data_IF_003142770672
#
_entry.id   IF_003142770672
#
_cell.length_a   1.000
_cell.length_b   1.000
_cell.length_c   1.000
_cell.angle_alpha   90.00
_cell.angle_beta   90.00
_cell.angle_gamma   90.00
#
_symmetry.space_group_name_H-M   'P 1'
#
loop_
_entity.id
_entity.type
_entity.pdbx_description
1 polymer ?
#
# COMPACT_ATOMS: atom_id res chain seq x y z
N UNK A 1 -16.72 10.77 -0.26
CA UNK A 1 -15.77 10.46 -1.47
C UNK A 1 -14.65 9.19 -0.80
N UNK A 2 -14.69 8.38 -1.25
CA UNK A 2 -13.51 6.98 -1.35
C UNK A 2 -12.63 7.48 -2.03
N UNK A 3 -11.53 7.03 -1.41
CA UNK A 3 -10.18 6.84 -1.88
C UNK A 3 -9.85 5.73 -2.68
N UNK A 4 -8.94 5.13 -3.18
CA UNK A 4 -7.87 4.07 -3.29
C UNK A 4 -7.08 4.92 -3.72
N UNK A 5 -5.60 4.94 -3.29
CA UNK A 5 -4.36 5.60 -3.52
C UNK A 5 -3.06 4.34 -4.11
N UNK A 6 -2.84 4.63 -5.30
CA UNK A 6 -2.17 2.96 -5.56
C UNK A 6 -0.70 3.81 -6.10
N UNK A 7 0.42 3.39 -5.86
CA UNK A 7 1.60 3.29 -5.59
C UNK A 7 2.18 5.00 -5.56
N UNK A 8 2.30 5.51 -6.60
CA UNK A 8 2.79 7.18 -6.71
C UNK A 8 1.75 7.63 -5.72
N UNK A 9 0.43 7.03 -5.86
CA UNK A 9 -1.03 7.92 -5.22
C UNK A 9 -0.81 7.63 -3.33
N UNK A 10 -0.48 6.35 -3.21
CA UNK A 10 0.45 6.34 -1.71
C UNK A 10 0.77 7.81 -1.05
N UNK A 11 2.32 7.78 -2.00
CA UNK A 11 3.17 9.28 -1.58
C UNK A 11 2.09 11.02 -1.72
N UNK A 12 1.48 10.48 -2.69
CA UNK A 12 0.69 12.18 -2.92
C UNK A 12 -0.27 11.82 -1.80
N UNK A 13 -0.49 10.80 -1.25
CA UNK A 13 -1.95 10.95 0.18
C UNK A 13 -1.08 11.51 0.85
N UNK A 14 -0.14 10.88 0.95
CA UNK A 14 0.98 11.32 2.53
C UNK A 14 1.07 12.95 2.61
N UNK A 15 1.71 13.46 0.97
CA UNK A 15 1.74 14.77 1.12
C UNK A 15 0.91 15.56 1.54
N UNK A 16 -0.31 15.52 0.82
CA UNK A 16 -2.03 15.89 1.06
C UNK A 16 -2.06 16.41 2.45
N UNK A 17 -2.01 15.24 3.32
CA UNK A 17 -2.10 14.91 4.64
C UNK A 17 -1.22 15.74 5.37
N UNK A 18 -0.14 16.65 4.85
CA UNK A 18 1.17 17.03 5.89
C UNK A 18 2.50 16.71 5.97
N UNK A 19 2.52 15.16 5.64
CA UNK A 19 3.65 14.36 5.33
C UNK A 19 4.93 14.66 4.62
N UNK A 20 5.76 14.36 4.99
CA UNK A 20 7.21 14.42 4.32
C UNK A 20 7.10 13.87 3.10
N UNK A 21 7.88 14.19 2.10
CA UNK A 21 8.15 13.69 0.69
C UNK A 21 8.91 12.29 1.05
N UNK A 22 8.83 11.21 0.38
CA UNK A 22 9.18 9.96 0.22
C UNK A 22 10.55 9.95 -0.64
N UNK A 23 11.05 9.48 0.32
CA UNK A 23 12.90 9.03 0.29
C UNK A 23 13.58 8.27 -0.80
N UNK A 24 14.14 8.04 -1.61
CA UNK A 24 15.14 7.10 -2.26
C UNK A 24 14.99 5.65 -1.19
N UNK A 25 15.25 4.64 -1.69
CA UNK A 25 14.95 3.16 -1.45
C UNK A 25 15.38 2.08 -2.26
N UNK A 26 16.70 0.93 -1.86
CA UNK A 26 17.06 0.07 -2.05
C UNK A 26 16.25 -1.17 -2.38
N UNK A 27 16.36 -2.15 -3.32
CA UNK A 27 16.14 -3.21 -3.29
C UNK A 27 14.62 -3.46 -3.13
N UNK A 28 13.40 -2.75 -3.94
CA UNK A 28 12.43 -2.59 -4.12
C UNK A 28 11.89 -1.87 -5.76
N UNK A 29 12.97 -2.04 -6.61
CA UNK A 29 13.06 -1.74 -8.18
C UNK A 29 14.32 -2.84 -8.83
N UNK A 30 14.71 -3.69 -8.28
CA UNK A 30 16.30 -3.57 -8.86
C UNK A 30 15.62 -4.99 -10.02
N UNK A 31 15.66 -4.70 -11.30
CA UNK A 31 16.08 -6.13 -12.15
C UNK A 31 17.38 -6.54 -11.83
N UNK A 32 16.93 -7.49 -11.30
CA UNK A 32 18.50 -8.48 -11.14
C UNK A 32 17.98 -9.18 -12.75
N UNK A 33 19.21 -8.91 -13.33
CA UNK A 33 19.65 -9.41 -15.31
C UNK A 33 19.19 -10.49 -15.51
N UNK A 34 19.10 -11.68 -14.44
CA UNK A 34 19.36 -12.95 -14.59
C UNK A 34 17.61 -14.21 -13.98
N UNK A 35 16.80 -13.65 -13.79
CA UNK A 35 15.42 -14.10 -13.06
C UNK A 35 14.42 -13.10 -13.56
N UNK A 36 13.27 -14.37 -14.26
CA UNK A 36 11.72 -14.08 -14.47
C UNK A 36 11.58 -13.81 -13.05
N UNK A 37 11.73 -13.47 -12.02
CA UNK A 37 11.50 -13.40 -10.64
C UNK A 37 10.71 -11.88 -10.15
N UNK A 38 9.47 -12.17 -10.53
CA UNK A 38 8.56 -10.83 -10.19
C UNK A 38 9.32 -10.28 -8.76
N UNK A 39 9.77 -9.23 -8.56
CA UNK A 39 9.98 -8.30 -7.59
C UNK A 39 8.71 -8.31 -6.53
N UNK A 40 9.08 -9.33 -5.62
CA UNK A 40 8.17 -9.82 -4.62
C UNK A 40 8.55 -9.47 -3.46
N UNK A 41 7.99 -8.67 -2.52
CA UNK A 41 8.28 -8.85 -1.33
C UNK A 41 7.27 -9.31 -0.12
N UNK A 42 7.67 -9.36 1.31
CA UNK A 42 6.44 -9.63 2.48
C UNK A 42 5.72 -8.37 2.72
N UNK A 43 5.06 -7.74 2.82
CA UNK A 43 4.23 -7.16 3.71
C UNK A 43 3.50 -7.81 4.71
N UNK A 44 3.66 -7.10 6.04
CA UNK A 44 2.81 -7.30 7.12
C UNK A 44 1.36 -6.41 7.28
N UNK A 45 0.30 -7.07 6.41
CA UNK A 45 -0.66 -5.99 7.08
C UNK A 45 -1.68 -6.13 8.12
N UNK A 46 -1.96 -4.55 9.02
CA UNK A 46 -2.32 -5.42 10.48
C UNK A 46 -3.61 -5.11 10.35
N UNK A 47 -4.21 -6.14 11.41
CA UNK A 47 -5.82 -6.85 11.70
C UNK A 47 -6.31 -5.14 12.42
N UNK A 48 -7.12 -5.30 11.70
CA UNK A 48 -8.65 -3.93 12.24
C UNK A 48 -7.73 -2.60 11.36
N UNK A 49 -7.17 -2.98 10.60
CA UNK A 49 -7.14 -1.54 9.38
C UNK A 49 -8.42 -2.22 7.94
N UNK A 50 -8.81 -1.44 7.63
CA UNK A 50 -10.02 -1.10 6.79
C UNK A 50 -9.37 -1.93 5.55
N UNK A 51 -8.06 -2.09 5.48
CA UNK A 51 -7.77 -2.63 4.11
C UNK A 51 -8.00 -3.97 4.49
N UNK A 52 -7.73 -4.86 5.38
CA UNK A 52 -8.17 -5.66 6.26
C UNK A 52 -9.06 -6.23 6.03
N UNK A 53 -10.42 -5.46 6.54
CA UNK A 53 -11.44 -5.84 6.07
C UNK A 53 -12.08 -6.12 4.92
N UNK A 54 -11.86 -5.25 4.04
CA UNK A 54 -12.23 -5.08 2.29
C UNK A 54 -11.41 -6.36 1.86
N UNK A 55 -10.42 -6.47 1.91
CA UNK A 55 -9.42 -7.68 1.61
C UNK A 55 -10.28 -9.50 2.18
N UNK A 56 -10.53 -9.22 3.75
CA UNK A 56 -11.30 -10.36 4.47
C UNK A 56 -9.82 -11.06 4.91
N UNK A 57 -8.98 -10.52 4.88
CA UNK A 57 -8.09 -11.29 5.85
C UNK A 57 -6.72 -10.41 6.17
N UNK A 58 -5.97 -10.63 7.38
CA UNK A 58 -4.93 -9.76 7.58
C UNK A 58 -3.76 -10.56 7.69
N UNK A 59 -2.24 -10.28 8.22
CA UNK A 59 -0.86 -10.55 8.29
C UNK A 59 -0.36 -10.96 6.96
N UNK A 60 0.45 -11.48 7.22
CA UNK A 60 1.63 -11.58 5.51
C UNK A 60 0.92 -11.56 4.43
N UNK A 61 1.21 -10.75 3.62
CA UNK A 61 1.20 -11.13 2.23
C UNK A 61 2.12 -11.17 0.98
N UNK A 62 2.70 -11.68 -0.06
CA UNK A 62 3.61 -11.32 -0.91
C UNK A 62 2.97 -10.36 -2.05
N UNK A 63 3.67 -9.13 -2.04
CA UNK A 63 2.84 -8.40 -3.20
C UNK A 63 4.39 -7.69 -3.98
N UNK A 64 3.63 -7.48 -5.16
CA UNK A 64 5.15 -7.33 -6.37
C UNK A 64 5.39 -5.47 -5.11
N UNK A 65 6.60 -5.39 -6.03
CA UNK A 65 7.55 -3.92 -5.12
C UNK A 65 8.08 -3.65 -6.70
N UNK A 66 7.56 -2.31 -7.26
CA UNK A 66 8.12 -1.91 -7.90
C UNK A 66 8.14 -0.25 -8.25
N UNK A 67 8.74 0.36 -6.86
CA UNK A 67 8.86 1.09 -6.60
C UNK A 67 10.95 2.20 -6.55
N UNK A 68 11.12 2.94 -6.45
CA UNK A 68 12.29 3.27 -5.93
C UNK A 68 12.51 4.55 -4.57
N UNK A 69 11.54 4.82 -4.27
CA UNK A 69 11.35 5.09 -2.86
C UNK A 69 9.80 4.82 -2.07
N UNK A 70 10.55 5.43 -1.06
CA UNK A 70 9.24 4.61 -0.06
C UNK A 70 8.96 5.85 1.32
N UNK A 71 8.51 5.58 1.91
CA UNK A 71 8.09 6.41 3.09
C UNK A 71 8.17 5.37 4.57
N UNK A 72 8.74 5.98 5.29
CA UNK A 72 9.37 5.34 7.05
C UNK A 72 8.32 6.22 7.97
N UNK A 73 8.07 5.45 9.61
CA UNK A 73 7.16 6.60 10.09
C UNK A 73 7.72 7.94 10.16
N UNK A 74 8.91 8.78 10.14
CA UNK A 74 9.33 9.81 10.48
C UNK A 74 9.00 10.32 9.36
N UNK A 75 8.52 10.14 7.79
CA UNK A 75 8.25 10.97 7.12
C UNK A 75 6.41 10.71 6.66
N UNK A 76 5.88 9.89 7.50
CA UNK A 76 4.33 9.75 7.46
C UNK A 76 3.43 11.20 7.69
N UNK A 77 2.69 11.44 7.72
CA UNK A 77 1.79 12.45 8.31
C UNK A 77 0.92 11.86 9.51
N UNK A 78 0.85 13.02 10.18
CA UNK A 78 0.41 12.22 11.66
C UNK A 78 -1.42 11.94 11.14
N UNK A 79 -2.07 12.59 10.57
CA UNK A 79 -3.40 12.28 10.14
C UNK A 79 -3.51 11.22 9.47
N UNK A 80 -2.79 10.31 9.19
CA UNK A 80 -3.15 9.34 8.36
C UNK A 80 -2.35 8.05 9.57
N UNK A 81 -3.05 6.42 9.06
CA UNK A 81 -2.60 5.70 9.85
C UNK A 81 -1.25 4.80 9.05
N UNK A 82 -0.76 3.86 9.69
CA UNK A 82 0.25 2.95 8.89
C UNK A 82 -0.72 1.54 8.85
N UNK A 83 -0.82 1.21 8.00
CA UNK A 83 -1.54 0.08 8.11
C UNK A 83 -0.91 -1.51 7.34
N UNK A 84 0.18 -0.95 6.85
CA UNK A 84 0.68 -2.13 6.55
C UNK A 84 2.33 -1.99 6.29
N UNK A 85 3.44 -2.82 6.38
CA UNK A 85 4.86 -2.45 6.59
C UNK A 85 5.49 -3.52 5.92
N UNK A 86 6.26 -3.64 4.90
CA UNK A 86 7.63 -4.04 4.21
C UNK A 86 8.18 -5.11 5.58
N UNK A 87 8.25 -6.42 5.87
CA UNK A 87 8.65 -7.31 6.92
C UNK A 87 10.11 -6.91 7.01
N UNK A 88 11.15 -6.70 5.91
CA UNK A 88 12.48 -6.71 5.35
C UNK A 88 13.32 -5.62 6.13
N UNK A 89 12.42 -3.84 5.47
CA UNK A 89 13.24 -3.07 6.19
C UNK A 89 12.08 -1.78 6.54
N UNK A 90 10.82 -1.97 7.11
CA UNK A 90 9.92 -1.41 7.89
C UNK A 90 9.64 -0.04 7.28
N UNK A 91 9.60 -0.20 5.61
CA UNK A 91 9.22 0.75 4.71
C UNK A 91 7.48 0.44 4.96
N UNK A 92 6.55 1.48 5.43
CA UNK A 92 5.34 1.63 4.66
C UNK A 92 4.80 1.56 3.05
N UNK A 93 3.81 0.64 3.60
CA UNK A 93 3.34 -0.48 2.30
C UNK A 93 1.85 -0.05 2.28
N UNK A 94 1.16 0.46 3.24
CA UNK A 94 -0.38 1.32 3.17
C UNK A 94 -0.38 1.98 4.12
N UNK A 95 -0.88 2.82 3.78
CA UNK A 95 -1.50 4.30 4.84
C UNK A 95 -3.10 4.03 4.71
N UNK A 96 -3.90 4.42 5.90
CA UNK A 96 -5.04 5.30 6.27
C UNK A 96 -5.29 6.17 6.51
N UNK A 97 -6.94 6.75 6.35
CA UNK A 97 -6.84 7.78 6.71
C UNK A 97 -7.89 7.33 8.27
N UNK A 98 -8.02 7.61 9.26
CA UNK A 98 -8.91 7.41 10.10
C UNK A 98 -10.18 8.28 10.25
N UNK A 99 -9.83 9.83 10.04
CA UNK A 99 -10.65 10.92 9.98
C UNK A 99 -11.85 10.59 8.53
N UNK A 100 -11.44 10.21 7.66
CA UNK A 100 -12.24 9.61 6.68
C UNK A 100 -13.04 8.30 6.24
N UNK A 101 -14.28 8.28 6.21
CA UNK A 101 -15.04 7.23 6.01
C UNK A 101 -14.31 5.69 5.36
N UNK A 102 -13.74 6.42 3.66
CA UNK A 102 -12.65 5.01 3.35
C UNK A 102 -11.93 5.87 2.50
N UNK A 103 -10.54 5.84 2.96
CA UNK A 103 -9.50 6.58 2.11
C UNK A 103 -8.66 5.21 2.57
N UNK A 104 -7.97 4.49 1.73
CA UNK A 104 -6.85 3.51 1.65
C UNK A 104 -5.70 4.03 0.57
N UNK A 105 -4.98 3.59 0.81
CA UNK A 105 -3.31 3.62 0.18
C UNK A 105 -2.70 2.67 0.18
N UNK A 106 -2.06 1.96 -0.97
CA UNK A 106 -1.48 0.85 -0.82
C UNK A 106 0.00 1.72 -2.09
N UNK A 107 1.42 0.91 -1.70
CA UNK A 107 2.40 0.92 -2.59
C UNK A 107 2.59 -0.23 -3.15
N UNK A 108 2.51 -1.06 -2.85
CA UNK A 108 2.25 -2.07 -4.42
C UNK A 108 1.36 -1.74 -5.47
N UNK A 109 1.22 -2.18 -6.39
CA UNK A 109 0.26 -2.12 -7.27
C UNK A 109 -0.74 -3.23 -7.77
N UNK A 110 -1.92 -3.29 -6.59
CA UNK A 110 -2.85 -4.21 -6.90
C UNK A 110 -3.85 -4.54 -8.03
N UNK A 111 -3.61 -3.60 -8.73
CA UNK A 111 -4.05 -3.44 -10.54
C UNK A 111 -3.30 -4.63 -11.31
N UNK A 112 -2.26 -4.93 -10.69
CA UNK A 112 -1.01 -6.28 -11.68
C UNK A 112 -1.39 -7.68 -10.92
N UNK A 113 -2.97 -7.89 -11.10
CA UNK A 113 -3.86 -9.52 -10.22
C UNK A 113 -3.01 -10.22 -10.24
N UNK A 114 -1.77 -10.31 -11.58
CA UNK A 114 -0.81 -12.16 -11.52
C UNK A 114 0.51 -11.43 -10.54
N UNK A 115 0.65 -10.75 -10.10
CA UNK A 115 1.58 -10.09 -9.00
C UNK A 115 1.11 -9.87 -7.73
N UNK A 116 0.09 -10.16 -7.04
CA UNK A 116 -0.61 -10.11 -5.83
C UNK A 116 -1.40 -11.40 -5.63
N UNK A 117 -2.40 -11.37 -3.89
CA UNK A 117 -2.54 -12.29 -3.61
C UNK A 117 -4.43 -11.86 -4.86
N UNK A 118 -5.04 -13.10 -5.00
CA UNK A 118 -6.42 -12.69 -5.77
C UNK A 118 -7.68 -11.84 -5.22
N UNK A 119 -7.57 -11.61 -3.65
CA UNK A 119 -8.61 -10.74 -2.32
C UNK A 119 -8.17 -9.47 -3.00
N UNK A 120 -6.89 -9.31 -3.30
CA UNK A 120 -6.42 -7.39 -3.40
C UNK A 120 -7.60 -6.76 -4.18
N UNK A 121 -7.74 -7.88 -5.61
CA UNK A 121 -9.35 -7.42 -6.45
C UNK A 121 -10.47 -6.53 -5.12
N UNK A 122 -10.66 -7.26 -4.09
CA UNK A 122 -11.89 -7.02 -3.34
C UNK A 122 -11.18 -5.36 -3.28
N UNK A 123 -10.51 -4.67 -3.25
CA UNK A 123 -9.96 -3.55 -3.17
C UNK A 123 -10.33 -2.35 -3.78
N UNK A 124 -11.30 -2.94 -5.31
CA UNK A 124 -11.48 -2.39 -6.75
C UNK A 124 -12.79 -2.44 -6.39
N UNK A 125 -13.33 -3.63 -6.06
CA UNK A 125 -14.85 -4.07 -6.24
C UNK A 125 -15.52 -2.56 -4.38
N UNK A 126 -14.78 -3.18 -3.62
CA UNK A 126 -15.08 -2.29 -2.67
C UNK A 126 -15.20 -0.55 -2.57
N UNK A 127 -14.36 -0.02 -3.48
CA UNK A 127 -14.03 1.61 -4.28
C UNK A 127 -15.10 1.29 -5.22
N UNK A 128 -15.82 0.50 -5.76
CA UNK A 128 -16.98 1.18 -6.34
C UNK A 128 -18.12 1.33 -5.93
N UNK A 129 -18.69 -0.07 -4.55
CA UNK A 129 -19.36 0.14 -3.88
C UNK A 129 -19.68 1.09 -2.78
N UNK A 130 -18.78 1.34 -2.24
CA UNK A 130 -18.62 3.05 -1.77
C UNK A 130 -18.81 4.16 -2.60
N UNK A 131 -18.50 4.05 -3.88
CA UNK A 131 -18.66 5.70 -4.71
C UNK A 131 -20.95 5.22 -4.75
N UNK A 132 -21.02 4.21 -5.36
CA UNK A 132 -22.91 3.99 -4.79
C UNK A 132 -23.21 4.85 -3.60
N UNK A 133 -22.74 4.10 -2.80
CA UNK A 133 -23.31 4.37 -1.60
C UNK A 133 -23.15 6.09 -0.87
#
# INVERSE_FOLDING_TARGET
MPILAIGRGLHILNICQGGKAPLPIEGHSEYHSDSDKKLVHTIYLSPGAKASAVIGSAGFFRVNSNHTCGIREIQRSPKLMSTAYSVEDGIIEALESPEHSWVIGFQCNPELQDQVPRSFSNLFLALVERFQA
#
